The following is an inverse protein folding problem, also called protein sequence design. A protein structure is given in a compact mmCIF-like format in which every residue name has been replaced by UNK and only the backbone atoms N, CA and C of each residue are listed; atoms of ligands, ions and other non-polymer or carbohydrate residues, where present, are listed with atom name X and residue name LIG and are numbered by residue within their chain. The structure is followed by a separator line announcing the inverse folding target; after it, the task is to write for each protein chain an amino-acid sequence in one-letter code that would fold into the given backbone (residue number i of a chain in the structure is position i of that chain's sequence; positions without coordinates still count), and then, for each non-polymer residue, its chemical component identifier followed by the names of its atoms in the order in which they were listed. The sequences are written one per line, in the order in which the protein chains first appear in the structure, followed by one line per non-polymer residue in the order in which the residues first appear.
data_IF_655044215242
#
_entry.id   IF_655044215242
#
_cell.length_a   1.000
_cell.length_b   1.000
_cell.length_c   1.000
_cell.angle_alpha   90.00
_cell.angle_beta   90.00
_cell.angle_gamma   90.00
#
_symmetry.space_group_name_H-M   'P 1'
#
loop_
_entity.id
_entity.type
_entity.pdbx_description
1 polymer ?
#
# COMPACT_ATOMS: atom_id res chain seq x y z
N UNK A 1 -33.91 34.97 6.94
CA UNK A 1 -33.98 33.37 7.16
C UNK A 1 -34.08 32.66 6.08
N UNK A 2 -33.62 33.18 5.14
CA UNK A 2 -33.82 32.13 3.52
C UNK A 2 -32.13 31.42 3.33
N UNK A 3 -31.41 32.36 3.66
CA UNK A 3 -29.86 32.01 3.54
C UNK A 3 -29.54 30.83 4.51
N UNK A 4 -29.84 30.52 5.25
CA UNK A 4 -29.59 29.32 6.16
C UNK A 4 -30.29 27.82 5.68
N UNK A 5 -31.16 28.15 5.25
CA UNK A 5 -31.71 26.89 4.34
C UNK A 5 -31.33 26.80 3.28
N UNK A 6 -30.37 27.47 1.96
CA UNK A 6 -29.80 27.54 1.00
C UNK A 6 -28.65 26.79 1.61
N UNK A 7 -28.10 27.24 2.52
CA UNK A 7 -26.61 26.61 3.07
C UNK A 7 -26.91 25.20 3.24
N UNK A 8 -27.75 24.88 3.93
CA UNK A 8 -28.05 23.33 4.87
C UNK A 8 -28.28 22.15 3.66
N UNK A 9 -29.42 22.83 2.42
CA UNK A 9 -29.02 22.40 1.40
C UNK A 9 -28.07 21.78 0.33
N UNK A 10 -26.79 22.82 0.66
CA UNK A 10 -25.58 22.91 0.44
C UNK A 10 -24.66 21.74 0.71
N UNK A 11 -24.89 21.85 2.23
CA UNK A 11 -23.97 21.35 2.84
C UNK A 11 -24.09 19.49 2.82
N UNK A 12 -25.75 19.46 2.42
CA UNK A 12 -26.32 17.91 2.71
C UNK A 12 -26.05 17.40 1.25
N UNK A 13 -25.78 18.23 0.24
CA UNK A 13 -25.59 17.44 -1.43
C UNK A 13 -24.48 17.02 -1.28
N UNK A 14 -23.07 18.06 -0.69
CA UNK A 14 -21.84 17.71 -0.76
C UNK A 14 -21.76 16.64 0.20
N UNK A 15 -22.56 16.24 1.38
CA UNK A 15 -22.09 14.70 2.14
C UNK A 15 -22.55 13.59 1.27
N UNK A 16 -23.79 13.80 0.40
CA UNK A 16 -23.70 12.59 -0.55
C UNK A 16 -23.26 12.25 -1.77
N UNK A 17 -22.54 13.60 -2.26
CA UNK A 17 -21.37 13.27 -2.96
C UNK A 17 -20.43 12.72 -3.09
N UNK A 18 -19.91 12.12 -1.56
CA UNK A 18 -18.70 11.67 -1.25
C UNK A 18 -18.52 10.30 -2.13
N UNK A 19 -17.32 10.18 -3.37
CA UNK A 19 -16.90 9.00 -3.61
C UNK A 19 -16.36 8.04 -2.44
N UNK A 20 -16.78 6.68 -3.01
CA UNK A 20 -16.76 5.85 -1.72
C UNK A 20 -15.20 5.36 -2.02
N UNK A 21 -14.55 5.39 -0.65
CA UNK A 21 -12.65 5.13 -0.71
C UNK A 21 -13.09 4.01 -0.97
N UNK A 22 -12.41 3.23 -1.73
CA UNK A 22 -12.09 2.04 -2.43
C UNK A 22 -10.56 1.97 -2.23
N UNK A 23 -10.13 0.74 -1.32
CA UNK A 23 -8.82 0.37 -1.05
C UNK A 23 -8.43 -0.59 -2.13
N UNK A 24 -6.91 -0.07 -3.16
CA UNK A 24 -6.24 -0.57 -3.85
C UNK A 24 -6.16 -2.05 -3.80
N UNK A 25 -6.11 -3.17 -4.38
CA UNK A 25 -5.50 -4.18 -4.09
C UNK A 25 -4.35 -4.27 -3.61
N UNK A 26 -3.68 -5.10 -2.71
CA UNK A 26 -2.07 -4.95 -2.33
C UNK A 26 -1.63 -5.53 -3.52
N UNK A 27 -2.28 -6.23 -4.67
CA UNK A 27 -0.92 -6.09 -5.45
C UNK A 27 -0.91 -5.16 -6.63
N UNK A 28 -1.61 -4.83 -6.72
CA UNK A 28 -1.21 -3.21 -7.76
C UNK A 28 -0.17 -2.59 -7.07
N UNK A 29 0.09 -2.73 -5.53
CA UNK A 29 0.98 -1.79 -4.83
C UNK A 29 1.98 -2.56 -4.92
N UNK A 30 2.31 -3.69 -5.40
CA UNK A 30 3.73 -4.18 -5.14
C UNK A 30 4.35 -4.87 -6.45
N UNK A 31 3.20 -5.11 -7.31
CA UNK A 31 3.26 -5.58 -8.63
C UNK A 31 4.18 -4.63 -9.51
N UNK A 32 5.08 -5.46 -10.60
CA UNK A 32 6.44 -5.02 -10.85
C UNK A 32 7.21 -3.76 -10.25
N UNK A 33 7.36 -3.79 -8.87
CA UNK A 33 7.92 -3.02 -8.38
C UNK A 33 9.30 -4.03 -8.33
N UNK A 34 10.27 -3.48 -7.28
CA UNK A 34 11.65 -3.93 -6.72
C UNK A 34 11.59 -3.61 -5.15
N UNK A 35 11.29 -4.70 -4.60
CA UNK A 35 11.81 -4.01 -2.78
C UNK A 35 13.09 -4.75 -2.68
N UNK A 36 13.65 -3.72 -1.92
CA UNK A 36 14.72 -4.03 -1.02
C UNK A 36 15.14 -4.21 0.40
N UNK A 37 15.32 -5.54 0.55
CA UNK A 37 15.58 -5.82 1.53
C UNK A 37 16.80 -5.49 2.40
N UNK A 38 16.57 -4.92 3.56
CA UNK A 38 17.50 -4.38 3.65
C UNK A 38 18.13 -4.96 5.11
N UNK A 39 19.37 -5.42 5.21
CA UNK A 39 20.35 -6.10 6.44
C UNK A 39 20.84 -5.35 7.53
N UNK A 40 20.58 -5.38 8.77
CA UNK A 40 21.33 -4.12 9.52
C UNK A 40 22.79 -5.28 10.38
N UNK A 41 23.48 -6.00 9.29
CA UNK A 41 24.16 -6.60 9.70
C UNK A 41 25.16 -7.06 8.89
N UNK A 42 26.32 -7.57 9.53
CA UNK A 42 28.20 -7.42 8.28
C UNK A 42 27.10 -8.49 7.20
N UNK A 43 27.90 -8.27 5.76
CA UNK A 43 27.87 -8.96 4.80
C UNK A 43 28.34 -10.47 5.48
N UNK A 44 28.07 -12.00 4.79
CA UNK A 44 28.82 -12.92 4.76
C UNK A 44 28.60 -13.52 6.61
N UNK A 45 27.97 -12.78 7.04
CA UNK A 45 27.52 -13.52 8.39
C UNK A 45 26.29 -14.23 8.48
N UNK A 46 25.68 -14.68 9.32
CA UNK A 46 24.18 -16.13 9.30
C UNK A 46 23.45 -15.17 9.17
N UNK A 47 23.46 -14.23 9.64
CA UNK A 47 21.47 -12.92 9.43
C UNK A 47 21.87 -12.58 7.57
N UNK A 48 22.75 -12.14 6.94
CA UNK A 48 23.30 -12.11 5.69
C UNK A 48 22.68 -13.57 4.54
N UNK A 49 23.36 -14.22 5.38
CA UNK A 49 22.57 -15.37 4.43
C UNK A 49 21.53 -16.38 4.22
N UNK A 50 20.96 -16.61 5.81
CA UNK A 50 19.20 -16.53 5.56
C UNK A 50 18.56 -15.70 5.23
N UNK A 51 18.81 -14.32 5.03
CA UNK A 51 18.43 -13.30 4.15
C UNK A 51 18.08 -13.24 3.10
N UNK A 52 19.59 -13.78 2.15
CA UNK A 52 19.94 -14.08 0.92
C UNK A 52 18.64 -15.36 0.35
N UNK A 53 18.48 -16.51 1.46
CA UNK A 53 18.02 -17.43 1.04
C UNK A 53 16.07 -17.19 1.00
N UNK A 54 16.12 -16.14 1.74
CA UNK A 54 14.60 -15.63 1.66
C UNK A 54 14.71 -14.52 0.73
N UNK A 55 14.87 -13.53 0.33
CA UNK A 55 14.40 -12.78 -1.09
C UNK A 55 14.32 -13.50 -2.02
N UNK A 56 15.23 -14.89 -2.56
CA UNK A 56 14.88 -15.60 -3.38
C UNK A 56 13.39 -16.28 -3.10
N UNK A 57 12.81 -15.97 -2.31
CA UNK A 57 11.64 -16.76 -2.14
C UNK A 57 10.57 -15.88 -1.84
N UNK A 58 10.62 -15.03 -1.20
CA UNK A 58 9.55 -13.91 -0.65
C UNK A 58 9.22 -13.29 -1.86
N UNK A 59 9.55 -13.25 -2.40
CA UNK A 59 8.75 -12.42 -4.05
C UNK A 59 7.32 -13.28 -4.18
N UNK A 60 7.55 -14.60 -4.21
CA UNK A 60 6.66 -15.07 -4.99
C UNK A 60 5.47 -15.22 -3.50
N UNK A 61 5.24 -15.01 -2.95
CA UNK A 61 4.22 -14.73 -1.46
C UNK A 61 4.40 -13.58 -1.22
N UNK A 62 4.49 -12.86 -1.60
CA UNK A 62 3.87 -10.78 -2.01
C UNK A 62 2.66 -11.08 -3.15
N UNK A 63 1.41 -10.40 -2.64
CA UNK A 63 0.53 -9.97 -3.58
C UNK A 63 1.14 -9.31 -4.96
N UNK A 64 1.46 -9.73 -6.24
CA UNK A 64 1.88 -9.18 -7.49
C UNK A 64 3.18 -9.36 -7.88
N UNK A 65 3.81 -10.82 -7.18
CA UNK A 65 5.07 -11.24 -7.09
C UNK A 65 6.23 -10.23 -7.87
N UNK A 66 6.83 -9.20 -6.56
CA UNK A 66 7.51 -8.14 -6.93
C UNK A 66 9.15 -9.35 -6.78
N UNK A 67 10.03 -8.28 -7.35
CA UNK A 67 11.23 -8.66 -7.55
C UNK A 67 11.82 -8.26 -6.17
N UNK A 68 12.97 -9.33 -5.17
CA UNK A 68 13.04 -8.98 -4.06
C UNK A 68 14.47 -9.08 -4.06
#
# INVERSE_FOLDING_TARGET
MKIHNAAAAVFVTILVLQPSARSDEVSDFYGGREVRLLIGYSAGGGYDTYARLLARHIGRHIPGNPSV
#
